data_IF_076835100984
#
_entry.id   IF_076835100984
#
_cell.length_a   1.000
_cell.length_b   1.000
_cell.length_c   1.000
_cell.angle_alpha   90.00
_cell.angle_beta   90.00
_cell.angle_gamma   90.00
#
_symmetry.space_group_name_H-M   'P 1'
#
loop_
_entity.id
_entity.type
_entity.pdbx_description
1 polymer ?
#
# COMPACT_ATOMS: atom_id res chain seq x y z
N UNK A 1 -16.24 35.73 -3.30
CA UNK A 1 -16.35 34.37 -4.58
C UNK A 1 -15.09 35.28 -5.46
N UNK A 2 -13.74 34.30 -5.12
CA UNK A 2 -12.68 34.56 -5.71
C UNK A 2 -11.24 34.51 -5.02
N UNK A 3 -11.34 32.94 -5.10
CA UNK A 3 -10.39 32.22 -4.15
C UNK A 3 -10.10 30.36 -4.64
N UNK A 4 -9.30 30.02 -5.16
CA UNK A 4 -8.83 29.14 -5.16
C UNK A 4 -9.51 27.44 -6.16
N UNK A 5 -10.09 28.00 -7.10
CA UNK A 5 -10.06 27.22 -8.34
C UNK A 5 -9.63 26.92 -9.95
N UNK A 6 -8.43 27.33 -9.41
CA UNK A 6 -7.72 27.52 -11.13
C UNK A 6 -6.24 27.19 -10.82
N UNK A 7 -6.33 26.27 -9.57
CA UNK A 7 -4.13 25.49 -9.56
C UNK A 7 -3.96 24.55 -10.04
N UNK A 8 -4.59 23.53 -10.65
CA UNK A 8 -4.33 22.39 -11.54
C UNK A 8 -5.56 21.99 -12.94
N UNK A 9 -4.60 21.97 -13.75
CA UNK A 9 -4.84 22.05 -15.06
C UNK A 9 -5.60 19.94 -15.23
N UNK A 10 -5.94 19.63 -16.10
CA UNK A 10 -6.68 18.85 -16.47
C UNK A 10 -5.50 17.30 -16.67
N UNK A 11 -4.13 17.99 -17.04
CA UNK A 11 -2.45 17.06 -16.98
C UNK A 11 -2.28 17.03 -15.44
N UNK A 12 -2.28 17.72 -14.65
CA UNK A 12 -1.82 17.41 -12.90
C UNK A 12 -2.65 16.22 -12.73
N UNK A 13 -4.05 16.44 -12.74
CA UNK A 13 -5.40 15.83 -12.76
C UNK A 13 -4.96 13.82 -13.19
N UNK A 14 -4.86 13.90 -14.81
CA UNK A 14 -4.53 12.62 -15.21
C UNK A 14 -3.41 12.41 -14.56
N UNK A 15 -2.15 12.92 -14.50
CA UNK A 15 -1.03 11.76 -13.43
C UNK A 15 -1.42 11.49 -12.08
N UNK A 16 -1.91 12.02 -11.31
CA UNK A 16 -2.32 11.49 -10.20
C UNK A 16 -3.21 10.41 -9.78
N UNK A 17 -4.45 10.46 -10.95
CA UNK A 17 -5.53 9.39 -11.47
C UNK A 17 -4.76 7.47 -11.89
N UNK A 18 -3.34 8.19 -12.89
CA UNK A 18 -2.56 7.15 -13.40
C UNK A 18 -1.72 6.28 -12.13
N UNK A 19 -1.24 7.51 -11.03
CA UNK A 19 -0.34 7.15 -9.69
C UNK A 19 -1.06 6.38 -8.72
N UNK A 20 -2.42 7.15 -8.88
CA UNK A 20 -3.56 5.88 -7.80
C UNK A 20 -3.58 4.45 -8.61
N UNK A 21 -3.90 3.99 -9.91
CA UNK A 21 -3.92 3.19 -10.34
C UNK A 21 -2.94 2.00 -10.30
N UNK A 22 -1.75 2.43 -10.43
CA UNK A 22 -0.31 2.35 -10.09
C UNK A 22 -0.22 1.07 -8.98
N UNK A 23 -0.57 2.34 -8.09
CA UNK A 23 -0.69 2.34 -6.63
C UNK A 23 -1.85 0.90 -6.00
N UNK A 24 -2.97 0.58 -6.96
CA UNK A 24 -3.46 -0.07 -6.48
C UNK A 24 -3.67 -1.55 -7.37
N UNK A 25 -2.63 -1.19 -8.26
CA UNK A 25 -2.58 -2.63 -9.19
C UNK A 25 -0.97 -3.05 -8.08
N UNK A 26 0.14 -2.18 -7.29
CA UNK A 26 0.62 -2.84 -6.10
C UNK A 26 0.14 -3.50 -5.36
N UNK A 27 -0.73 -2.67 -4.69
CA UNK A 27 -1.73 -3.47 -3.69
C UNK A 27 -2.01 -4.52 -3.97
N UNK A 28 -2.61 -4.82 -4.86
CA UNK A 28 -2.88 -5.82 -5.05
C UNK A 28 -2.26 -7.13 -5.44
N UNK A 29 -0.99 -7.18 -5.66
CA UNK A 29 -0.01 -8.10 -6.20
C UNK A 29 0.74 -8.13 -4.50
N UNK A 30 1.02 -7.12 -3.69
CA UNK A 30 1.65 -6.94 -2.36
C UNK A 30 0.37 -7.94 -1.57
N UNK A 31 -0.48 -7.59 -1.49
CA UNK A 31 -1.70 -8.57 -1.24
C UNK A 31 -1.79 -10.35 -1.17
N UNK A 32 -1.87 -10.60 -2.49
CA UNK A 32 -1.35 -11.65 -2.81
C UNK A 32 -0.10 -12.75 -2.32
N UNK A 33 1.13 -11.83 -2.40
CA UNK A 33 2.43 -12.01 -2.04
C UNK A 33 2.58 -12.13 -0.23
N UNK A 34 2.36 -11.42 0.38
CA UNK A 34 1.43 -11.32 1.54
C UNK A 34 0.55 -12.61 2.14
N UNK A 35 -0.03 -12.97 1.59
CA UNK A 35 -0.69 -14.21 1.66
C UNK A 35 0.25 -15.52 1.32
N UNK A 36 0.73 -15.31 0.53
CA UNK A 36 1.89 -16.49 0.00
C UNK A 36 2.68 -17.06 0.81
N UNK A 37 3.59 -15.61 1.42
CA UNK A 37 4.61 -15.69 2.43
C UNK A 37 4.19 -16.01 4.01
N UNK A 38 2.59 -16.11 4.12
CA UNK A 38 2.26 -16.30 5.70
C UNK A 38 1.92 -17.60 5.45
N UNK A 39 1.26 -18.35 4.38
CA UNK A 39 1.10 -19.72 3.91
C UNK A 39 2.70 -19.97 4.31
N UNK A 40 3.71 -19.72 3.82
CA UNK A 40 5.11 -20.12 3.45
C UNK A 40 5.61 -20.43 4.97
N UNK A 41 5.37 -19.28 5.68
CA UNK A 41 5.94 -18.72 6.92
C UNK A 41 5.45 -19.95 8.03
N UNK A 42 3.81 -20.10 8.05
CA UNK A 42 3.05 -21.15 9.28
C UNK A 42 3.28 -23.10 8.79
N UNK A 43 4.21 -23.18 7.15
CA UNK A 43 4.05 -24.23 7.07
C UNK A 43 5.48 -24.45 7.96
N UNK A 44 5.90 -23.73 7.95
CA UNK A 44 7.65 -24.22 8.49
C UNK A 44 7.65 -23.35 10.30
N UNK A 45 6.75 -23.00 10.54
CA UNK A 45 6.07 -22.80 12.20
C UNK A 45 6.99 -23.94 13.22
N UNK A 46 6.70 -24.95 12.97
CA UNK A 46 6.70 -26.11 13.89
C UNK A 46 8.91 -26.59 14.13
N UNK A 47 9.12 -25.63 12.61
CA UNK A 47 10.59 -26.57 12.63
C UNK A 47 11.46 -24.86 12.84
N UNK A 48 11.19 -23.58 13.61
CA UNK A 48 11.41 -22.75 13.83
C UNK A 48 11.59 -22.33 15.50
N UNK A 49 12.36 -21.29 16.04
CA UNK A 49 12.31 -20.95 17.33
C UNK A 49 11.22 -19.85 17.30
N UNK A 50 10.31 -20.28 18.25
CA UNK A 50 8.64 -19.00 18.58
C UNK A 50 9.23 -18.12 18.33
N UNK A 51 10.01 -17.61 18.97
CA UNK A 51 10.40 -16.37 18.97
C UNK A 51 10.70 -15.20 17.74
N UNK A 52 11.13 -16.46 16.93
CA UNK A 52 11.79 -15.69 15.32
C UNK A 52 10.73 -15.91 14.20
N UNK A 53 9.88 -16.89 14.60
CA UNK A 53 8.43 -16.68 14.04
C UNK A 53 7.61 -15.65 14.17
N UNK A 54 7.68 -15.65 15.57
CA UNK A 54 6.91 -14.05 15.54
C UNK A 54 7.62 -12.83 15.04
N UNK A 55 9.22 -12.85 15.18
CA UNK A 55 9.46 -11.39 14.45
C UNK A 55 9.32 -11.59 13.01
N UNK A 56 9.38 -12.78 12.38
CA UNK A 56 8.94 -12.67 10.76
C UNK A 56 7.70 -12.41 10.86
N UNK A 57 6.68 -12.86 11.33
CA UNK A 57 4.99 -12.35 11.33
C UNK A 57 5.30 -10.54 10.97
N UNK A 58 5.82 -10.47 11.98
CA UNK A 58 6.00 -8.65 12.46
C UNK A 58 7.04 -7.61 11.03
N UNK A 59 7.68 -8.66 10.54
CA UNK A 59 8.39 -7.99 9.19
C UNK A 59 6.78 -8.06 8.47
N UNK A 60 6.50 -9.09 8.11
CA UNK A 60 5.10 -8.94 7.39
C UNK A 60 4.14 -8.04 7.66
N UNK A 61 4.00 -7.90 8.50
CA UNK A 61 2.93 -7.27 9.25
C UNK A 61 3.17 -5.70 8.35
N UNK A 62 4.48 -5.23 9.01
CA UNK A 62 5.27 -3.64 8.55
C UNK A 62 5.20 -3.38 7.37
N UNK A 63 5.15 -4.47 6.44
CA UNK A 63 5.32 -4.45 4.95
C UNK A 63 4.24 -3.80 4.36
N UNK A 64 3.16 -4.88 5.34
CA UNK A 64 1.81 -4.23 4.57
C UNK A 64 1.25 -2.83 5.02
N UNK A 65 1.98 -2.60 6.05
CA UNK A 65 1.33 -0.78 7.15
C UNK A 65 1.87 0.23 5.82
N UNK A 66 3.53 -0.31 5.41
CA UNK A 66 4.10 0.88 4.63
C UNK A 66 3.23 0.77 3.43
N UNK A 67 2.45 -0.24 2.65
CA UNK A 67 1.81 -0.29 1.61
C UNK A 67 0.39 0.40 2.18
N UNK A 68 -0.22 0.53 3.21
CA UNK A 68 -1.58 1.07 3.44
C UNK A 68 -1.21 2.44 3.96
N UNK A 69 -0.65 2.94 4.19
CA UNK A 69 0.37 4.35 4.24
C UNK A 69 0.46 5.34 2.84
N UNK A 70 1.03 3.76 1.63
CA UNK A 70 1.52 4.95 0.38
C UNK A 70 -0.34 5.26 -0.08
N UNK A 71 -1.12 3.84 -0.01
CA UNK A 71 -2.63 3.89 -0.39
C UNK A 71 -3.08 5.34 0.41
N UNK A 72 -3.05 5.26 1.56
CA UNK A 72 -3.79 6.94 2.41
C UNK A 72 -2.77 7.96 1.86
N UNK A 73 -1.54 8.02 1.47
CA UNK A 73 -1.24 9.48 0.85
C UNK A 73 -1.78 9.23 -0.85
N UNK A 74 -1.90 8.24 -1.72
CA UNK A 74 -2.76 8.27 -3.16
C UNK A 74 -4.07 8.98 -2.46
N UNK A 75 -5.03 8.51 -1.70
CA UNK A 75 -6.11 9.09 -1.77
C UNK A 75 -6.37 10.45 -1.33
N UNK A 76 -5.36 11.29 -0.81
CA UNK A 76 -5.41 12.27 -0.41
C UNK A 76 -4.85 13.04 -1.26
N UNK A 77 -4.28 12.74 -2.21
CA UNK A 77 -3.59 13.48 -3.49
C UNK A 77 -5.42 13.39 -4.43
N UNK A 78 -6.11 12.28 -4.30
CA UNK A 78 -7.00 12.31 -5.15
C UNK A 78 -8.46 13.14 -4.66
N UNK A 79 -8.21 13.22 -3.28
CA UNK A 79 -9.02 13.87 -2.71
C UNK A 79 -9.08 15.62 -2.44
N UNK A 80 -7.59 16.23 -2.98
CA UNK A 80 -7.20 17.31 -2.75
C UNK A 80 -7.49 18.17 -4.72
N UNK A 81 -7.93 17.38 -5.58
CA UNK A 81 -7.70 17.35 -6.51
C UNK A 81 -9.24 17.33 -7.19
N UNK A 82 -9.78 16.40 -6.32
CA UNK A 82 -11.62 16.20 -6.91
C UNK A 82 -12.38 17.26 -6.14
#
# INVERSE_FOLDING_TARGET
DELLATGFKGKEVALVEDMIKELSTIESDTDKLQRKIRKQLFALESTLPAVDVMFLYKVIDWLGELADRAQTVGSRLETMIG
#
